data_IF_072951828303
#
_entry.id   IF_072951828303
#
_cell.length_a   1.000
_cell.length_b   1.000
_cell.length_c   1.000
_cell.angle_alpha   90.00
_cell.angle_beta   90.00
_cell.angle_gamma   90.00
#
_symmetry.space_group_name_H-M   'P 1'
#
loop_
_entity.id
_entity.type
_entity.pdbx_description
1 polymer ?
#
# COMPACT_ATOMS: atom_id res chain seq x y z
N UNK A 1 -0.04 -22.92 31.94
CA UNK A 1 -0.87 -22.53 30.49
C UNK A 1 -1.85 -23.23 29.83
N UNK A 2 -3.03 -22.23 30.08
CA UNK A 2 -4.22 -23.28 29.53
C UNK A 2 -4.62 -22.22 28.32
N UNK A 3 -4.62 -24.03 27.10
CA UNK A 3 -4.68 -23.34 25.65
C UNK A 3 -5.72 -24.55 25.39
N UNK A 4 -6.52 -24.08 24.61
CA UNK A 4 -7.69 -25.33 23.76
C UNK A 4 -6.47 -25.20 22.40
N UNK A 5 -6.60 -26.34 21.82
CA UNK A 5 -5.88 -27.14 20.72
C UNK A 5 -7.07 -26.63 19.52
N UNK A 6 -7.19 -26.00 18.45
CA UNK A 6 -7.86 -25.98 17.75
C UNK A 6 -6.85 -26.60 16.37
N UNK A 7 -7.89 -27.88 15.90
CA UNK A 7 -8.18 -28.82 14.91
C UNK A 7 -7.61 -28.40 13.30
N UNK A 8 -8.81 -26.73 13.17
CA UNK A 8 -8.93 -26.13 12.09
C UNK A 8 -8.25 -25.09 11.60
N UNK A 9 -7.68 -24.88 12.83
CA UNK A 9 -6.68 -23.71 12.76
C UNK A 9 -5.35 -23.47 12.61
N UNK A 10 -4.40 -23.29 11.67
CA UNK A 10 -3.01 -23.30 11.63
C UNK A 10 -2.25 -21.90 11.55
N UNK A 11 -2.63 -20.88 11.38
CA UNK A 11 -2.14 -19.54 12.00
C UNK A 11 -2.60 -19.23 13.03
N UNK A 12 -2.38 -18.35 14.72
CA UNK A 12 -2.79 -17.58 14.72
C UNK A 12 -3.62 -16.63 14.45
N UNK A 13 -3.46 -15.67 12.86
CA UNK A 13 -4.19 -14.80 12.90
C UNK A 13 -5.61 -15.56 11.92
N UNK A 14 -5.88 -16.98 12.42
CA UNK A 14 -7.26 -17.11 12.54
C UNK A 14 -8.36 -17.71 13.75
N UNK A 15 -7.10 -17.37 15.00
CA UNK A 15 -7.66 -17.43 16.46
C UNK A 15 -7.45 -16.27 17.42
N UNK A 16 -8.21 -16.34 18.23
CA UNK A 16 -7.94 -15.17 19.63
C UNK A 16 -6.47 -15.44 20.34
N UNK A 17 -5.47 -16.00 19.53
CA UNK A 17 -3.82 -16.33 20.16
C UNK A 17 -3.17 -14.66 19.61
N UNK A 18 -3.56 -13.87 18.75
CA UNK A 18 -2.58 -12.93 18.21
C UNK A 18 -2.63 -11.92 19.76
N UNK A 19 -3.27 -11.38 20.30
CA UNK A 19 -3.13 -10.57 21.64
C UNK A 19 -2.05 -11.19 22.63
N UNK A 20 -2.15 -12.59 22.93
CA UNK A 20 -0.79 -13.40 23.90
C UNK A 20 0.69 -13.07 23.74
N UNK A 21 0.59 -13.84 21.98
CA UNK A 21 1.97 -13.83 21.29
C UNK A 21 2.38 -13.07 20.08
N UNK A 22 1.61 -11.37 20.19
CA UNK A 22 1.66 -10.55 19.32
C UNK A 22 1.43 -9.22 19.51
N UNK A 23 0.98 -9.13 20.87
CA UNK A 23 0.46 -7.74 21.10
C UNK A 23 1.64 -6.80 21.56
N UNK A 24 1.82 -5.66 21.47
CA UNK A 24 2.56 -4.73 21.30
C UNK A 24 1.33 -4.12 22.34
N UNK A 25 0.03 -3.44 22.52
CA UNK A 25 -0.20 -3.04 23.33
C UNK A 25 -2.36 -4.12 23.19
N UNK A 26 -2.52 -3.92 24.60
CA UNK A 26 -3.69 -5.12 24.94
C UNK A 26 -4.84 -4.84 24.03
N UNK A 27 -5.75 -5.47 23.59
CA UNK A 27 -6.87 -4.96 22.95
C UNK A 27 -7.84 -4.26 24.39
N UNK A 28 -8.30 -3.41 24.23
CA UNK A 28 -9.66 -2.27 24.20
C UNK A 28 -11.09 -3.35 24.54
N UNK A 29 -11.23 -3.56 23.22
CA UNK A 29 -12.39 -4.43 22.92
C UNK A 29 -12.21 -5.62 21.95
N UNK A 30 -12.31 -6.51 22.62
CA UNK A 30 -11.76 -8.30 21.61
C UNK A 30 -12.60 -7.99 20.44
N UNK A 31 -13.98 -7.77 20.29
CA UNK A 31 -14.98 -7.59 19.21
C UNK A 31 -14.47 -6.47 18.39
N UNK A 32 -13.40 -5.65 18.28
CA UNK A 32 -13.16 -4.63 17.70
C UNK A 32 -11.82 -4.62 17.19
N UNK A 33 -10.94 -4.60 15.56
CA UNK A 33 -9.88 -5.12 15.23
C UNK A 33 -9.19 -2.88 15.79
N UNK A 34 -9.12 -2.99 17.27
CA UNK A 34 -8.60 -1.83 18.20
C UNK A 34 -7.09 -1.37 17.67
N UNK A 35 -6.16 -2.51 17.40
CA UNK A 35 -4.76 -2.39 17.24
C UNK A 35 -4.72 -1.72 15.98
N UNK A 36 -4.82 -0.22 15.86
CA UNK A 36 -4.85 0.31 14.76
C UNK A 36 -3.08 0.53 14.89
N UNK A 37 -2.50 0.46 15.64
CA UNK A 37 -0.47 0.60 15.76
C UNK A 37 0.12 0.24 14.60
N UNK A 38 -0.87 -1.09 14.42
CA UNK A 38 -0.41 -2.19 13.02
C UNK A 38 -0.16 -2.14 12.02
N UNK A 39 -0.99 -1.39 11.79
CA UNK A 39 -1.19 -0.39 10.35
C UNK A 39 -0.35 -0.05 10.05
N UNK A 40 0.18 0.82 10.61
CA UNK A 40 1.71 2.03 10.45
C UNK A 40 2.84 1.29 10.99
N UNK A 41 2.91 0.70 12.00
CA UNK A 41 4.14 0.04 12.36
C UNK A 41 4.79 -1.16 11.66
N UNK A 42 4.06 -1.99 10.69
CA UNK A 42 4.12 -2.52 9.63
C UNK A 42 5.34 -2.15 8.06
N UNK A 43 4.77 -0.69 7.90
CA UNK A 43 5.93 -0.40 7.19
C UNK A 43 7.41 -0.22 7.58
N UNK A 44 7.58 -0.34 8.94
CA UNK A 44 9.16 -0.66 9.47
C UNK A 44 9.73 -2.00 9.59
N UNK A 45 8.53 -3.15 9.62
CA UNK A 45 8.78 -4.20 9.95
C UNK A 45 9.66 -5.02 8.31
N UNK A 46 10.17 -5.82 8.38
CA UNK A 46 10.74 -6.54 7.35
C UNK A 46 10.18 -8.09 7.01
N UNK A 47 9.84 -8.65 6.15
CA UNK A 47 10.09 -10.54 6.69
C UNK A 47 11.25 -11.07 6.89
N UNK A 48 12.43 -10.62 6.48
CA UNK A 48 13.94 -11.23 6.51
C UNK A 48 14.74 -9.82 5.39
N UNK A 49 16.38 -10.30 6.03
CA UNK A 49 17.23 -10.05 5.42
C UNK A 49 17.40 -9.62 3.93
N UNK A 50 17.04 -10.38 2.80
CA UNK A 50 16.59 -10.11 1.76
C UNK A 50 15.57 -9.22 1.08
N UNK A 51 14.21 -9.24 1.88
CA UNK A 51 14.07 -8.00 1.49
C UNK A 51 13.84 -6.82 2.30
N UNK A 52 14.41 -6.48 3.44
CA UNK A 52 15.09 -5.40 3.88
C UNK A 52 15.84 -4.77 2.99
N UNK A 53 16.89 -5.77 2.61
CA UNK A 53 17.97 -4.68 1.46
C UNK A 53 17.62 -4.64 0.20
N UNK A 54 16.46 -5.26 -0.35
CA UNK A 54 15.73 -4.51 -1.26
C UNK A 54 14.77 -3.77 -1.12
N UNK A 55 14.48 -3.51 0.31
CA UNK A 55 13.87 -2.28 0.44
C UNK A 55 14.90 -1.12 0.40
N UNK A 56 15.75 -0.86 1.49
CA UNK A 56 16.62 0.15 1.78
C UNK A 56 17.20 0.20 0.19
N UNK A 57 17.86 0.03 -0.46
CA UNK A 57 18.32 -0.07 -2.34
C UNK A 57 17.25 0.31 -3.08
N UNK A 58 15.89 0.12 -2.45
CA UNK A 58 14.81 1.40 -3.30
C UNK A 58 14.72 2.69 -2.76
N UNK A 59 14.55 2.18 -1.41
CA UNK A 59 14.79 3.85 -1.05
C UNK A 59 16.01 4.39 -1.40
N UNK A 60 17.10 4.39 -1.38
CA UNK A 60 18.46 5.02 -1.42
C UNK A 60 18.35 5.27 -2.82
N UNK A 61 17.84 4.56 -3.74
CA UNK A 61 17.73 4.57 -5.01
C UNK A 61 16.54 6.36 -5.34
N UNK A 62 15.25 5.94 -5.47
CA UNK A 62 13.73 6.08 -5.46
C UNK A 62 14.10 7.28 -4.57
N UNK A 63 13.68 6.64 -3.26
CA UNK A 63 13.21 7.90 -2.11
C UNK A 63 13.96 9.18 -1.94
N UNK A 64 15.34 8.63 -1.86
CA UNK A 64 16.27 9.91 -2.00
C UNK A 64 16.18 10.76 -2.76
N UNK A 65 15.95 10.26 -4.14
CA UNK A 65 15.90 11.33 -5.36
C UNK A 65 14.77 12.28 -4.96
N UNK A 66 13.86 11.75 -4.85
CA UNK A 66 12.38 12.38 -4.58
C UNK A 66 12.40 13.51 -3.11
N UNK A 67 13.41 12.83 -2.06
CA UNK A 67 13.47 13.90 -1.35
C UNK A 67 14.05 14.81 -1.43
N UNK A 68 15.80 14.91 -1.86
CA UNK A 68 15.96 15.60 -2.43
C UNK A 68 15.13 17.12 -3.43
N UNK A 69 14.08 16.41 -4.50
CA UNK A 69 13.42 17.35 -5.20
C UNK A 69 12.75 18.11 -4.68
N UNK A 70 11.62 17.24 -3.70
CA UNK A 70 10.67 17.80 -2.86
C UNK A 70 10.77 18.15 -1.58
N UNK A 71 11.50 17.71 -1.13
CA UNK A 71 11.86 17.87 0.65
C UNK A 71 11.92 17.20 1.24
N UNK A 72 11.97 16.31 2.62
CA UNK A 72 12.29 15.00 3.49
C UNK A 72 10.81 14.96 4.21
N UNK A 73 9.95 16.60 4.33
CA UNK A 73 8.64 16.79 5.11
C UNK A 73 7.33 16.01 4.23
N UNK A 74 7.43 16.73 2.98
CA UNK A 74 6.72 16.31 2.47
C UNK A 74 6.56 14.74 1.54
N UNK A 75 7.83 14.49 1.45
CA UNK A 75 8.33 12.90 1.13
C UNK A 75 7.76 11.71 2.05
N UNK A 76 7.91 12.24 3.34
CA UNK A 76 7.49 11.41 4.83
C UNK A 76 6.19 11.20 4.69
N UNK A 77 5.31 12.37 4.28
CA UNK A 77 3.71 12.14 4.36
C UNK A 77 3.31 11.81 3.33
N UNK A 78 3.47 11.75 1.91
CA UNK A 78 3.41 10.73 1.03
C UNK A 78 3.16 9.64 1.26
N UNK A 79 4.65 8.99 1.69
CA UNK A 79 5.48 7.77 1.99
C UNK A 79 4.62 6.89 3.10
N UNK A 80 4.34 7.50 4.55
CA UNK A 80 3.28 7.26 5.37
C UNK A 80 2.05 6.79 4.97
N UNK A 81 1.50 8.15 4.60
CA UNK A 81 0.35 7.86 4.08
C UNK A 81 -0.14 7.10 3.28
N UNK A 82 0.51 6.50 2.25
CA UNK A 82 0.04 6.31 1.24
C UNK A 82 0.57 4.49 1.70
N UNK A 83 1.86 4.30 2.41
CA UNK A 83 1.63 2.99 2.95
C UNK A 83 0.39 2.57 3.73
N UNK A 84 -0.32 3.48 4.76
CA UNK A 84 -1.07 3.28 5.62
C UNK A 84 -2.40 2.93 4.80
N UNK A 85 -3.11 3.45 4.00
CA UNK A 85 -3.68 3.32 2.88
C UNK A 85 -3.99 1.91 1.91
N UNK A 86 -2.36 1.53 1.47
CA UNK A 86 -2.22 0.17 1.33
C UNK A 86 -2.50 -1.01 2.37
N UNK A 87 -1.66 -0.71 3.72
CA UNK A 87 -1.94 -1.68 4.67
C UNK A 87 -3.57 -1.70 4.97
N UNK A 88 -4.48 -0.51 5.17
CA UNK A 88 -5.60 -1.01 5.39
C UNK A 88 -6.39 -1.35 4.46
N UNK A 89 -6.38 -1.16 2.61
CA UNK A 89 -7.03 -1.99 1.91
C UNK A 89 -6.53 -3.56 2.27
N UNK A 90 -5.39 -4.23 2.26
CA UNK A 90 -4.78 -5.45 1.78
C UNK A 90 -5.52 -6.21 3.58
N UNK A 91 -5.39 -5.25 4.63
CA UNK A 91 -5.96 -5.87 5.73
C UNK A 91 -7.84 -6.39 5.82
N UNK A 92 -8.22 -5.39 5.09
CA UNK A 92 -9.91 -5.55 4.39
C UNK A 92 -9.93 -6.96 3.36
N UNK A 93 -9.08 -6.40 2.40
CA UNK A 93 -9.21 -7.65 1.34
C UNK A 93 -8.65 -8.78 1.71
N UNK A 94 -7.21 -8.65 2.54
CA UNK A 94 -6.91 -9.93 3.00
C UNK A 94 -6.71 -10.54 3.84
N UNK A 95 -7.91 -10.32 4.69
CA UNK A 95 -7.57 -10.49 6.48
C UNK A 95 -6.70 -11.44 7.59
N UNK A 96 -6.56 -12.57 6.47
CA UNK A 96 -6.12 -13.85 7.50
C UNK A 96 -4.53 -13.71 7.14
N UNK A 97 -3.75 -12.87 6.27
CA UNK A 97 -2.71 -12.62 5.71
C UNK A 97 -1.89 -11.41 6.72
N UNK A 98 -0.51 -12.06 6.96
CA UNK A 98 0.49 -11.64 7.37
C UNK A 98 1.37 -10.45 6.57
N UNK A 99 1.28 -9.37 6.60
CA UNK A 99 1.91 -8.30 5.19
C UNK A 99 3.09 -7.49 6.33
N UNK A 100 4.20 -7.13 6.01
CA UNK A 100 5.23 -6.65 6.60
C UNK A 100 6.26 -5.67 5.35
N UNK A 101 6.49 -4.78 5.64
CA UNK A 101 6.81 -3.63 4.46
C UNK A 101 6.30 -2.60 4.35
N UNK A 102 7.49 -1.53 3.78
CA UNK A 102 7.19 -0.45 2.94
C UNK A 102 6.26 -0.27 1.70
N UNK A 103 6.06 -1.70 1.09
CA UNK A 103 5.83 -2.17 -0.29
C UNK A 103 5.28 -0.81 -0.88
N UNK A 104 3.74 -0.80 -0.27
CA UNK A 104 2.36 0.10 -0.43
C UNK A 104 3.12 1.51 -0.23
N UNK A 105 4.51 1.76 0.41
CA UNK A 105 4.79 3.24 0.39
C UNK A 105 5.60 3.12 -0.93
N UNK A 106 6.66 1.88 -1.01
CA UNK A 106 7.18 2.21 -2.16
C UNK A 106 6.20 2.77 -4.13
N UNK A 107 5.23 1.85 -3.37
CA UNK A 107 4.33 1.93 -5.41
C UNK A 107 3.85 3.39 -5.22
N UNK A 108 3.32 4.04 -3.60
CA UNK A 108 2.92 5.43 -3.56
C UNK A 108 4.33 6.45 -4.23
N UNK A 109 5.42 5.92 -4.07
CA UNK A 109 6.81 6.89 -3.95
C UNK A 109 7.35 6.49 -6.13
N UNK A 110 6.70 5.42 -6.14
CA UNK A 110 6.61 4.95 -8.21
C UNK A 110 5.16 5.98 -8.71
N UNK A 111 4.46 6.13 -8.07
CA UNK A 111 3.39 6.88 -8.82
C UNK A 111 3.57 8.63 -8.50
N UNK A 112 4.59 9.18 -7.77
CA UNK A 112 4.95 10.35 -7.07
C UNK A 112 5.86 10.63 -8.32
N UNK A 113 6.60 9.64 -9.12
CA UNK A 113 7.53 9.83 -10.60
C UNK A 113 6.71 9.86 -11.50
N UNK A 114 5.55 9.33 -11.63
CA UNK A 114 4.69 9.73 -12.64
C UNK A 114 3.76 11.16 -12.72
N UNK A 115 3.88 11.64 -11.76
CA UNK A 115 3.23 12.94 -11.03
C UNK A 115 4.19 13.56 -11.61
N UNK A 116 6.07 13.92 -11.39
CA UNK A 116 6.92 14.46 -11.74
C UNK A 116 7.05 14.69 -13.05
N UNK A 117 6.95 13.40 -13.62
CA UNK A 117 6.86 12.97 -15.68
C UNK A 117 5.66 13.94 -16.12
N UNK A 118 4.65 14.12 -15.72
CA UNK A 118 3.56 14.75 -16.19
C UNK A 118 4.35 16.25 -16.10
N UNK A 119 4.33 16.79 -14.81
CA UNK A 119 4.47 18.13 -14.31
C UNK A 119 5.77 18.80 -15.29
N UNK A 120 7.20 17.67 -15.76
CA UNK A 120 7.99 18.28 -15.93
C UNK A 120 8.06 17.71 -17.62
N UNK A 121 7.13 17.19 -18.36
CA UNK A 121 6.70 16.29 -19.57
C UNK A 121 7.69 17.74 -20.48
N UNK A 122 7.11 19.22 -20.79
CA UNK A 122 7.35 19.95 -21.80
C UNK A 122 9.01 20.55 -21.27
N UNK A 123 9.77 19.95 -20.24
CA UNK A 123 11.30 20.03 -19.97
C UNK A 123 12.30 18.98 -20.43
N UNK A 124 11.31 17.71 -20.79
CA UNK A 124 12.17 16.89 -21.05
C UNK A 124 12.30 16.49 -22.71
N UNK A 125 13.61 16.33 -23.00
CA UNK A 125 13.74 15.68 -24.64
C UNK A 125 12.94 14.90 -24.87
N UNK A 126 12.68 13.53 -24.31
CA UNK A 126 11.98 12.34 -25.10
C UNK A 126 11.08 12.29 -23.76
N UNK A 127 9.83 12.63 -23.42
CA UNK A 127 9.06 12.46 -22.34
C UNK A 127 8.14 11.20 -22.47
N UNK A 128 8.03 10.87 -23.73
CA UNK A 128 7.38 9.39 -23.97
C UNK A 128 7.89 8.17 -23.99
N UNK A 129 9.60 8.42 -24.06
CA UNK A 129 10.68 7.17 -24.08
C UNK A 129 10.64 6.99 -22.36
N UNK A 130 10.57 8.22 -21.75
CA UNK A 130 10.46 8.12 -20.18
C UNK A 130 9.45 7.43 -19.40
N UNK A 131 8.18 7.83 -20.02
CA UNK A 131 6.90 7.59 -19.64
C UNK A 131 6.63 5.86 -20.01
N UNK A 132 7.16 5.66 -21.05
CA UNK A 132 6.98 4.03 -21.61
C UNK A 132 8.29 3.19 -20.48
N UNK A 133 9.09 3.63 -20.56
CA UNK A 133 10.14 3.22 -19.24
C UNK A 133 9.55 2.95 -18.13
N UNK A 134 8.94 3.58 -17.48
CA UNK A 134 8.77 4.01 -15.90
C UNK A 134 7.23 2.95 -16.08
N UNK A 135 6.33 3.32 -16.66
CA UNK A 135 5.18 2.32 -17.05
C UNK A 135 5.53 0.67 -17.24
N UNK A 136 6.74 0.40 -17.68
CA UNK A 136 6.59 -1.23 -18.52
C UNK A 136 7.96 -1.49 -16.92
N UNK A 137 8.60 -0.51 -15.86
CA UNK A 137 8.72 -1.35 -14.67
C UNK A 137 7.59 -1.50 -13.50
N UNK A 138 6.78 -0.27 -13.58
CA UNK A 138 5.75 -0.47 -12.86
C UNK A 138 3.97 -2.02 -13.14
N UNK A 139 4.40 -1.88 -14.65
CA UNK A 139 3.49 -2.90 -15.14
C UNK A 139 4.57 -4.07 -14.65
N UNK A 140 5.50 -4.64 -15.01
CA UNK A 140 6.08 -5.63 -14.58
C UNK A 140 5.95 -5.55 -12.82
N UNK A 141 6.46 -4.98 -12.01
CA UNK A 141 6.01 -4.83 -10.96
C UNK A 141 5.31 -5.22 -10.19
N UNK A 142 3.78 -4.78 -10.62
CA UNK A 142 2.02 -5.28 -10.96
C UNK A 142 2.01 -6.71 -11.12
N UNK A 143 2.95 -7.43 -11.89
CA UNK A 143 2.62 -8.29 -12.70
C UNK A 143 3.40 -9.08 -11.37
N UNK A 144 4.72 -8.99 -11.06
CA UNK A 144 5.69 -9.71 -9.85
C UNK A 144 4.40 -9.63 -8.83
N UNK A 145 3.90 -8.92 -8.59
CA UNK A 145 2.53 -8.62 -7.69
C UNK A 145 1.62 -9.82 -7.62
N UNK A 146 1.74 -10.26 -8.23
CA UNK A 146 0.82 -11.94 -8.72
C UNK A 146 1.52 -13.23 -7.85
N UNK A 147 2.90 -12.69 -7.90
CA UNK A 147 3.33 -13.97 -7.05
C UNK A 147 2.72 -14.45 -5.93
N UNK A 148 2.93 -15.85 -5.36
CA UNK A 148 2.65 -15.86 -4.06
C UNK A 148 3.34 -15.11 -3.10
N UNK A 149 2.63 -14.61 -1.76
CA UNK A 149 3.58 -13.82 -0.19
C UNK A 149 3.70 -12.49 -1.10
N UNK A 150 2.83 -11.80 -2.33
CA UNK A 150 3.62 -10.37 -2.66
C UNK A 150 1.61 -9.68 -2.43
N UNK A 151 1.82 -8.53 -1.65
CA UNK A 151 0.31 -8.06 -1.68
C UNK A 151 0.19 -7.17 -2.65
N UNK A 152 -0.19 -7.63 -3.71
CA UNK A 152 -0.82 -6.42 -4.88
C UNK A 152 -1.82 -5.57 -4.41
N UNK A 153 -2.67 -6.06 -3.66
CA UNK A 153 -3.57 -4.75 -2.96
C UNK A 153 -3.19 -3.80 -2.69
N UNK A 154 -2.14 -3.98 -1.50
CA UNK A 154 -1.37 -2.79 -1.02
C UNK A 154 -0.66 -2.14 -1.88
N UNK A 155 -0.34 -2.75 -2.95
CA UNK A 155 0.70 -2.14 -3.75
C UNK A 155 -0.18 -1.74 -4.90
N UNK A 156 -1.57 -1.63 -4.97
CA UNK A 156 -2.52 -0.79 -6.14
C UNK A 156 -2.94 0.11 -5.36
N UNK A 157 -3.24 -0.01 -3.71
CA UNK A 157 -4.10 1.21 -3.26
C UNK A 157 -2.90 2.35 -2.50
N UNK A 158 -1.89 2.11 -2.21
CA UNK A 158 -1.01 2.26 -2.30
C UNK A 158 -0.31 3.62 -3.73
N UNK A 159 0.15 2.88 -4.73
CA UNK A 159 0.04 3.59 -5.72
C UNK A 159 -0.80 4.79 -6.11
N UNK A 160 -2.12 4.06 -5.76
CA UNK A 160 -3.50 5.14 -6.22
C UNK A 160 -3.43 6.67 -4.51
N UNK A 161 -3.54 6.02 -3.91
CA UNK A 161 -3.14 6.77 -2.61
C UNK A 161 -1.94 8.09 -2.86
N UNK A 162 -0.61 7.10 -3.22
CA UNK A 162 0.49 8.05 -3.64
C UNK A 162 0.44 8.89 -4.89
N UNK A 163 -0.51 8.44 -5.55
CA UNK A 163 -0.65 9.62 -6.95
C UNK A 163 -1.27 10.94 -6.57
N UNK A 164 -2.80 10.31 -5.80
CA UNK A 164 -3.20 11.68 -5.06
C UNK A 164 -2.10 12.46 -4.56
N UNK A 165 -1.67 12.10 -3.39
CA UNK A 165 -1.13 12.53 -2.59
C UNK A 165 0.43 13.65 -3.20
N UNK A 166 0.69 12.94 -4.26
CA UNK A 166 1.99 13.13 -4.94
C UNK A 166 1.21 14.81 -5.89
N UNK A 167 -0.05 14.52 -6.45
CA UNK A 167 -1.04 15.93 -6.93
C UNK A 167 -1.31 16.95 -5.64
N UNK A 168 -1.42 16.58 -4.43
CA UNK A 168 -1.63 17.28 -3.27
C UNK A 168 -0.56 18.15 -2.83
N UNK A 169 0.89 17.43 -2.67
CA UNK A 169 1.80 17.71 -1.72
C UNK A 169 3.14 18.00 -2.75
N UNK A 170 3.34 17.41 -3.91
CA UNK A 170 4.68 17.54 -4.96
C UNK A 170 4.52 19.41 -4.96
N UNK A 171 5.94 20.11 -5.43
CA UNK A 171 6.08 21.54 -5.30
C UNK A 171 5.51 21.47 -6.90
N UNK A 172 4.95 22.94 -7.45
CA UNK A 172 4.60 23.03 -8.50
C UNK A 172 5.08 24.10 -9.12
N UNK A 173 5.77 24.50 -10.45
CA UNK A 173 6.34 25.48 -11.34
C UNK A 173 4.97 25.94 -11.76
N UNK A 174 4.27 27.21 -11.51
CA UNK A 174 3.20 27.90 -12.02
C UNK A 174 3.41 28.79 -12.67
N UNK A 175 2.29 29.12 -14.18
CA UNK A 175 2.84 30.11 -14.89
C UNK A 175 1.55 31.19 -14.58
N UNK A 176 1.70 32.09 -14.05
CA UNK A 176 0.88 33.23 -14.01
C UNK A 176 -0.66 33.08 -13.11
N UNK A 177 -1.55 33.71 -12.96
CA UNK A 177 -2.59 33.80 -12.13
C UNK A 177 -4.11 32.00 -12.42
N UNK A 178 -4.12 32.25 -13.66
CA UNK A 178 -4.70 31.12 -13.99
C UNK A 178 -4.32 29.76 -13.85
N UNK A 179 -2.97 29.18 -13.65
CA UNK A 179 -2.57 28.03 -13.38
C UNK A 179 -2.28 27.87 -11.98
N UNK A 180 -1.99 28.88 -11.50
CA UNK A 180 -2.06 28.98 -9.97
C UNK A 180 -3.41 28.44 -9.74
N UNK A 181 -4.42 29.18 -9.98
CA UNK A 181 -6.00 29.03 -9.44
C UNK A 181 -6.24 27.26 -9.97
N UNK A 182 -5.88 26.96 -11.65
CA UNK A 182 -5.72 25.55 -11.56
C UNK A 182 -5.41 23.99 -10.97
N UNK A 183 -3.74 24.69 -10.28
CA UNK A 183 -2.75 23.91 -9.84
C UNK A 183 -3.52 23.73 -8.27
N UNK A 184 -4.48 25.26 -7.64
CA UNK A 184 -4.95 24.73 -6.54
C UNK A 184 -6.53 23.60 -5.99
N UNK A 185 -6.88 24.30 -7.64
CA UNK A 185 -8.23 23.56 -7.57
C UNK A 185 -7.77 21.96 -7.20
N UNK A 186 -6.78 21.45 -8.21
CA UNK A 186 -6.31 20.32 -8.67
C UNK A 186 -5.97 19.87 -6.96
N UNK A 187 -4.54 20.37 -6.28
CA UNK A 187 -4.44 20.26 -5.13
C UNK A 187 -5.93 19.79 -3.99
N UNK A 188 -6.48 20.55 -4.23
CA UNK A 188 -8.34 20.54 -3.44
C UNK A 188 -9.05 19.28 -3.51
N UNK A 189 -9.12 18.99 -4.84
CA UNK A 189 -9.66 18.03 -5.68
C UNK A 189 -9.06 16.77 -4.88
N UNK A 190 -7.40 16.38 -5.44
CA UNK A 190 -6.57 15.15 -4.57
C UNK A 190 -6.96 15.00 -3.43
N UNK A 191 -6.85 16.49 -2.49
CA UNK A 191 -6.97 16.18 -1.04
C UNK A 191 -8.52 15.48 -0.57
N UNK A 192 -9.78 15.90 -1.72
CA UNK A 192 -10.44 15.68 -1.13
C UNK A 192 -11.05 13.90 -1.32
N UNK A 193 -10.98 13.63 -3.21
CA UNK A 193 -11.04 12.04 -3.46
C UNK A 193 -9.46 11.54 -2.24
N UNK A 194 -8.62 11.80 -1.88
CA UNK A 194 -8.29 10.74 -1.33
C UNK A 194 -8.81 10.67 0.18
N UNK A 195 -9.08 11.73 1.11
CA UNK A 195 -10.34 12.03 2.06
C UNK A 195 -11.11 10.93 2.05
N UNK A 196 -11.96 10.85 1.01
CA UNK A 196 -13.05 10.19 0.34
C UNK A 196 -12.88 7.90 0.43
N UNK A 197 -11.48 8.13 -0.32
CA UNK A 197 -10.73 6.61 -0.37
C UNK A 197 -10.51 6.41 1.22
N UNK A 198 -9.64 6.95 1.76
CA UNK A 198 -9.32 6.77 3.04
C UNK A 198 -10.44 6.33 4.25
N UNK A 199 -11.47 7.50 4.30
CA UNK A 199 -12.81 7.18 4.88
C UNK A 199 -13.67 6.16 4.48
N UNK A 200 -13.18 5.75 3.07
CA UNK A 200 -14.26 4.53 2.51
C UNK A 200 -13.69 3.28 3.30
N UNK A 201 -12.42 3.14 3.15
CA UNK A 201 -11.56 2.09 3.40
C UNK A 201 -11.91 2.17 4.89
N UNK A 202 -12.01 2.56 5.71
CA UNK A 202 -12.37 2.89 7.07
C UNK A 202 -13.32 2.42 7.76
N UNK A 203 -14.49 3.07 6.84
CA UNK A 203 -16.02 2.21 7.29
C UNK A 203 -16.30 0.70 7.08
N UNK A 204 -15.09 0.43 5.41
CA UNK A 204 -15.28 -1.17 5.43
C UNK A 204 -15.02 -2.03 6.19
N UNK A 205 -13.69 -1.37 6.90
CA UNK A 205 -13.20 -1.93 7.83
C UNK A 205 -13.54 -2.02 9.28
N UNK A 206 -13.54 -1.30 10.03
CA UNK A 206 -14.90 -1.07 10.87
C UNK A 206 -16.74 -1.29 11.18
N UNK A 207 -17.10 -1.11 9.70
CA UNK A 207 -18.74 -0.41 10.29
C UNK A 207 -19.36 -1.87 9.41
N UNK A 208 -18.93 -1.87 7.75
CA UNK A 208 -19.40 -3.07 6.57
C UNK A 208 -18.06 -3.67 6.11
N UNK A 209 -17.68 -4.76 6.92
CA UNK A 209 -16.61 -5.67 6.12
C UNK A 209 -17.23 -6.36 5.22
N UNK A 210 -16.50 -5.97 4.03
CA UNK A 210 -16.48 -6.55 2.21
C UNK A 210 -15.66 -8.04 2.35
N UNK A 211 -16.20 -9.18 2.05
CA UNK A 211 -15.77 -10.09 1.86
C UNK A 211 -16.26 -9.98 0.04
N UNK A 212 -14.90 -10.14 -0.77
CA UNK A 212 -15.11 -10.21 -1.98
C UNK A 212 -14.04 -11.03 -2.95
N UNK A 213 -14.69 -12.18 -3.18
CA UNK A 213 -13.46 -13.37 -3.33
C UNK A 213 -12.48 -13.50 -4.54
N UNK A 214 -13.43 -12.73 -5.42
CA UNK A 214 -12.23 -12.39 -6.93
C UNK A 214 -11.36 -11.39 -6.78
N UNK A 215 -10.82 -10.79 -5.76
CA UNK A 215 -9.67 -9.38 -5.45
C UNK A 215 -8.91 -9.97 -4.74
N UNK A 216 -8.71 -11.40 -4.43
CA UNK A 216 -7.50 -12.22 -3.88
C UNK A 216 -7.68 -12.30 -5.20
N UNK A 217 -7.92 -13.05 -6.55
CA UNK A 217 -7.09 -13.15 -7.57
C UNK A 217 -6.12 -11.97 -7.96
N UNK A 218 -6.41 -10.52 -7.75
CA UNK A 218 -5.29 -9.42 -7.84
C UNK A 218 -4.16 -9.43 -7.02
N UNK A 219 -4.02 -10.69 -6.29
CA UNK A 219 -3.35 -10.63 -5.57
C UNK A 219 -2.36 -11.81 -6.04
N UNK A 220 -2.85 -12.73 -6.52
CA UNK A 220 -2.57 -14.54 -6.83
C UNK A 220 -3.23 -14.71 -7.76
N UNK A 221 -2.55 -14.56 -9.19
CA UNK A 221 -3.27 -15.35 -10.10
C UNK A 221 -2.55 -16.79 -10.28
N UNK A 222 -3.65 -17.62 -10.04
CA UNK A 222 -4.03 -19.50 -10.54
C UNK A 222 -3.11 -19.64 -11.51
N UNK A 223 -2.11 -19.51 -11.81
CA UNK A 223 -1.15 -20.30 -13.53
C UNK A 223 -1.25 -21.73 -13.43
N UNK A 224 -0.61 -22.39 -11.55
CA UNK A 224 -1.51 -23.79 -11.86
C UNK A 224 -2.42 -23.93 -10.47
N UNK A 225 -2.80 -25.08 -10.50
CA UNK A 225 -3.89 -25.26 -9.59
C UNK A 225 -3.28 -25.32 -8.37
N UNK A 226 -2.03 -25.22 -7.81
CA UNK A 226 -1.30 -25.30 -6.85
C UNK A 226 -0.45 -23.81 -6.53
N UNK A 227 -0.34 -23.04 -7.57
CA UNK A 227 0.88 -21.66 -7.28
C UNK A 227 -0.25 -20.80 -6.35
N UNK A 228 -1.26 -20.68 -5.98
CA UNK A 228 -2.18 -20.30 -4.86
C UNK A 228 -2.44 -21.03 -4.02
N UNK A 229 -2.42 -22.48 -3.81
CA UNK A 229 -2.69 -23.14 -3.03
C UNK A 229 -2.72 -23.02 -1.59
N UNK A 230 -1.76 -22.39 -0.57
CA UNK A 230 -1.67 -21.40 0.38
C UNK A 230 -2.70 -19.73 0.37
N UNK A 231 -3.90 -19.70 -0.31
CA UNK A 231 -4.78 -18.86 -0.41
C UNK A 231 -5.98 -19.67 -0.32
N UNK A 232 -5.94 -20.79 -0.50
CA UNK A 232 -7.22 -21.65 0.00
C UNK A 232 -7.56 -22.48 1.14
N UNK A 233 -6.80 -21.33 2.28
CA UNK A 233 -6.71 -22.23 3.59
C UNK A 233 -8.03 -21.56 3.98
N UNK A 234 -8.55 -20.52 3.28
CA UNK A 234 -10.25 -20.17 3.49
C UNK A 234 -10.97 -21.03 2.97
N UNK A 235 -10.58 -22.05 2.05
CA UNK A 235 -12.00 -22.89 1.35
C UNK A 235 -12.20 -24.22 2.41
N UNK A 236 -11.58 -24.27 3.88
CA UNK A 236 -12.17 -25.81 4.77
C UNK A 236 -13.31 -25.17 5.39
N UNK A 237 -13.62 -23.33 5.79
CA UNK A 237 -14.14 -23.11 6.94
C UNK A 237 -15.65 -22.81 6.61
N UNK A 238 -16.39 -23.70 5.85
CA UNK A 238 -17.30 -23.86 5.73
C UNK A 238 -18.33 -25.26 6.17
#
# INVERSE_FOLDING_TARGET
MHGYFHEEATLCSQVHCLDKVCGLLPFLNPEVPDQFYRIWLSLFLHAGIVHCLVSVVFQMTILRDLEKLAGWHRISIIFILSGITGNLASAIFLPYRAEVGPAGSQFGLLACLFVELFQSWQLLERPWKAFFNLSAIVLFLFICGLLPWIDNIAHIFGFLSGMLLAFAFLPYITFGTSDKYRKRALILASLLVFAGLFASLVLWLYIYPINWPWIEHLTCFPFTSRFCEKYDLDQVLH
#
